data_IF_617865220450
#
_entry.id   IF_617865220450
#
_cell.length_a   1.000
_cell.length_b   1.000
_cell.length_c   1.000
_cell.angle_alpha   90.00
_cell.angle_beta   90.00
_cell.angle_gamma   90.00
#
_symmetry.space_group_name_H-M   'P 1'
#
loop_
_entity.id
_entity.type
_entity.pdbx_description
1 polymer ?
#
# COMPACT_ATOMS: atom_id res chain seq x y z
N UNK A 1 -4.53 12.99 -31.75
CA UNK A 1 -3.98 13.14 -30.69
C UNK A 1 -3.50 11.80 -29.22
N UNK A 2 -2.26 11.32 -29.75
CA UNK A 2 -2.15 10.56 -28.42
C UNK A 2 -1.84 10.53 -27.26
N UNK A 3 -2.63 10.74 -26.19
CA UNK A 3 -2.56 11.21 -25.09
C UNK A 3 -2.77 9.78 -24.42
N UNK A 4 -2.22 8.93 -23.53
CA UNK A 4 -1.54 7.39 -23.16
C UNK A 4 -0.29 7.78 -22.84
N UNK A 5 -0.26 7.15 -21.90
CA UNK A 5 1.62 7.14 -20.98
C UNK A 5 2.13 8.24 -20.56
N UNK A 6 1.71 8.97 -19.81
CA UNK A 6 2.35 9.55 -18.79
C UNK A 6 1.52 9.58 -17.61
N UNK A 7 2.38 9.44 -16.19
CA UNK A 7 1.91 8.83 -14.78
C UNK A 7 2.12 6.84 -15.27
N UNK A 8 2.72 6.44 -13.69
CA UNK A 8 2.95 5.48 -13.59
C UNK A 8 4.44 4.84 -13.29
N UNK A 9 5.10 5.16 -13.09
CA UNK A 9 6.96 4.68 -13.25
C UNK A 9 7.22 4.02 -11.80
N UNK A 10 6.51 3.99 -11.29
CA UNK A 10 7.06 4.05 -9.70
C UNK A 10 6.11 2.66 -8.98
N UNK A 11 5.52 2.10 -9.13
CA UNK A 11 4.80 0.59 -9.24
C UNK A 11 5.47 -0.31 -9.80
N UNK A 12 5.54 -0.40 -11.12
CA UNK A 12 6.32 -1.48 -11.95
C UNK A 12 7.60 -2.01 -11.83
N UNK A 13 8.15 -1.86 -10.86
CA UNK A 13 9.56 -2.39 -10.74
C UNK A 13 9.57 -3.59 -10.24
N UNK A 14 8.58 -3.95 -9.45
CA UNK A 14 8.00 -5.20 -8.26
C UNK A 14 8.04 -6.36 -9.24
N UNK A 15 7.23 -6.71 -10.57
CA UNK A 15 7.06 -6.95 -11.27
C UNK A 15 7.94 -7.84 -12.16
N UNK A 16 9.60 -7.37 -12.14
CA UNK A 16 10.34 -7.55 -13.11
C UNK A 16 11.53 -8.56 -12.86
N UNK A 17 11.53 -8.84 -11.39
CA UNK A 17 12.96 -9.41 -10.63
C UNK A 17 12.62 -11.31 -10.95
N UNK A 18 12.76 -11.56 -12.23
CA UNK A 18 13.18 -12.83 -12.73
C UNK A 18 13.87 -13.13 -13.75
N UNK A 19 14.47 -13.90 -14.24
CA UNK A 19 15.45 -14.79 -13.35
C UNK A 19 16.91 -14.50 -14.29
N UNK A 20 18.01 -14.18 -13.54
CA UNK A 20 19.47 -14.89 -13.74
C UNK A 20 20.83 -14.58 -12.73
N UNK A 21 21.14 -15.84 -12.71
CA UNK A 21 22.59 -15.97 -11.78
C UNK A 21 22.80 -15.09 -10.75
N UNK A 22 23.09 -15.97 -9.57
CA UNK A 22 23.41 -16.39 -8.06
C UNK A 22 23.66 -14.80 -7.63
N UNK A 23 22.63 -13.87 -7.37
CA UNK A 23 22.97 -12.57 -6.66
C UNK A 23 23.38 -13.61 -4.90
N UNK A 24 24.12 -12.83 -4.35
CA UNK A 24 24.85 -13.75 -3.34
C UNK A 24 23.66 -13.47 -1.65
N UNK A 25 23.50 -13.67 -0.79
CA UNK A 25 22.71 -13.88 0.41
C UNK A 25 22.26 -12.52 0.45
N UNK A 26 22.83 -11.13 0.05
CA UNK A 26 22.21 -9.69 0.22
C UNK A 26 21.01 -9.59 -0.30
N UNK A 27 21.30 -10.20 -2.03
CA UNK A 27 20.07 -10.26 -3.05
C UNK A 27 18.75 -11.13 -2.91
N UNK A 28 18.97 -12.43 -2.17
CA UNK A 28 18.01 -13.08 -1.93
C UNK A 28 17.45 -12.46 -0.30
N UNK A 29 17.98 -11.90 0.48
CA UNK A 29 17.58 -11.13 2.07
C UNK A 29 16.64 -9.86 1.02
N UNK A 30 16.98 -9.37 0.18
CA UNK A 30 16.67 -8.08 -0.43
C UNK A 30 14.98 -8.54 -0.79
N UNK A 31 15.46 -9.38 -2.22
CA UNK A 31 13.90 -9.79 -2.22
C UNK A 31 12.87 -10.27 -1.59
N UNK A 32 13.55 -11.21 -0.53
CA UNK A 32 12.37 -11.77 0.52
C UNK A 32 11.67 -10.26 1.39
N UNK A 33 12.84 -9.65 1.70
CA UNK A 33 11.88 -8.45 2.58
C UNK A 33 11.05 -7.54 1.71
N UNK A 34 11.12 -7.20 0.18
CA UNK A 34 10.19 -6.79 -0.86
C UNK A 34 8.96 -7.77 -0.98
N UNK A 35 9.25 -8.90 -1.68
CA UNK A 35 8.02 -10.01 -1.40
C UNK A 35 7.03 -9.91 -0.36
N UNK A 36 7.66 -10.13 0.97
CA UNK A 36 6.57 -10.14 2.43
C UNK A 36 6.14 -8.04 2.98
N UNK A 37 7.03 -7.67 1.85
CA UNK A 37 6.60 -6.13 2.08
C UNK A 37 5.00 -6.01 1.70
N UNK A 38 5.34 -6.23 -0.32
CA UNK A 38 4.40 -6.59 -0.95
C UNK A 38 3.14 -7.01 -0.50
N UNK A 39 3.24 -8.32 0.04
CA UNK A 39 2.17 -8.97 0.65
C UNK A 39 1.29 -8.17 1.44
N UNK A 40 2.19 -7.42 2.50
CA UNK A 40 1.58 -6.79 3.09
C UNK A 40 1.27 -5.89 3.27
N UNK A 41 1.24 -4.86 1.85
CA UNK A 41 0.82 -4.00 1.76
C UNK A 41 -0.68 -4.15 1.18
N UNK A 42 -0.19 -5.22 -0.18
CA UNK A 42 -1.49 -5.49 -0.51
C UNK A 42 -3.02 -6.07 0.33
N UNK A 43 -2.32 -6.69 1.20
CA UNK A 43 -3.49 -7.50 2.35
C UNK A 43 -3.48 -6.64 3.01
N UNK A 44 -2.94 -5.29 3.44
CA UNK A 44 -3.67 -4.36 4.54
C UNK A 44 -4.79 -3.40 3.15
N UNK A 45 -4.53 -3.16 1.77
CA UNK A 45 -5.39 -2.72 1.07
C UNK A 45 -6.06 -3.28 0.08
N UNK A 46 -7.32 -3.65 0.39
CA UNK A 46 -8.04 -4.73 -1.16
C UNK A 46 -7.97 -3.57 -1.96
N UNK A 47 -8.26 -2.23 -1.60
CA UNK A 47 -8.70 -1.66 -2.57
C UNK A 47 -7.32 -0.72 -3.60
N UNK A 48 -6.27 -1.18 -3.20
CA UNK A 48 -5.01 -1.18 -3.89
C UNK A 48 -5.04 -2.25 -4.86
N UNK A 49 -5.27 -3.85 -4.36
CA UNK A 49 -5.50 -4.84 -4.83
C UNK A 49 -6.18 -4.98 -5.93
N UNK A 50 -7.73 -4.59 -6.30
CA UNK A 50 -8.37 -4.00 -7.31
C UNK A 50 -7.94 -3.29 -8.10
N UNK A 51 -7.11 -1.92 -7.83
CA UNK A 51 -6.51 -0.66 -8.60
C UNK A 51 -5.43 -1.24 -9.48
N UNK A 52 -5.03 -1.99 -8.58
CA UNK A 52 -3.82 -3.05 -10.03
C UNK A 52 -3.46 -4.03 -10.01
N UNK A 53 -4.60 -4.49 -10.04
CA UNK A 53 -5.20 -5.93 -10.38
C UNK A 53 -4.42 -7.11 -10.32
N UNK A 54 -3.85 -7.24 -8.90
CA UNK A 54 -2.83 -8.15 -8.61
C UNK A 54 -3.73 -9.47 -8.30
N UNK A 55 -3.06 -10.73 -8.33
CA UNK A 55 -3.55 -12.36 -8.21
C UNK A 55 -4.30 -12.05 -6.25
N UNK A 56 -5.29 -12.94 -6.22
CA UNK A 56 -5.32 -12.94 -5.21
C UNK A 56 -4.49 -13.77 -4.06
N UNK A 57 -3.59 -14.56 -4.60
CA UNK A 57 -2.40 -14.95 -4.39
C UNK A 57 -1.44 -14.03 -3.09
N UNK A 58 -1.65 -12.89 -4.33
CA UNK A 58 -0.92 -12.02 -3.24
C UNK A 58 -1.59 -10.63 -2.26
N UNK A 59 -3.20 -10.66 -2.39
CA UNK A 59 -3.83 -9.56 -1.74
C UNK A 59 -4.65 -10.63 -0.69
N UNK A 60 -4.82 -11.96 -0.48
CA UNK A 60 -5.82 -12.75 -0.56
C UNK A 60 -7.08 -12.80 -0.90
N UNK A 61 -7.34 -13.78 -0.86
CA UNK A 61 -9.26 -14.51 -2.16
C UNK A 61 -10.35 -12.93 -1.14
N UNK A 62 -10.67 -12.98 -2.25
CA UNK A 62 -12.45 -12.23 -1.98
C UNK A 62 -11.78 -10.67 -1.62
N UNK A 63 -10.39 -9.99 -2.41
CA UNK A 63 -10.28 -8.63 -2.23
C UNK A 63 -11.04 -7.86 -2.68
N UNK A 64 -12.18 -7.99 -3.64
CA UNK A 64 -13.07 -7.31 -4.33
C UNK A 64 -13.96 -6.94 -3.69
N UNK A 65 -14.41 -7.92 -2.36
CA UNK A 65 -15.70 -7.61 -1.90
C UNK A 65 -15.29 -6.92 -0.57
N UNK A 66 -13.84 -6.25 -0.12
CA UNK A 66 -13.58 -6.44 1.12
C UNK A 66 -12.70 -4.93 0.79
N UNK A 67 -13.04 -3.80 2.13
CA UNK A 67 -12.45 -2.56 2.37
C UNK A 67 -11.02 -2.41 3.32
N UNK A 68 -10.21 -1.53 3.32
CA UNK A 68 -9.40 -1.27 4.18
C UNK A 68 -9.82 -0.58 5.17
N UNK A 69 -9.27 -1.42 6.42
CA UNK A 69 -9.17 -1.21 7.81
C UNK A 69 -8.95 0.75 8.16
N UNK A 70 -9.60 1.26 8.08
CA UNK A 70 -8.88 2.79 8.95
C UNK A 70 -8.88 3.17 10.05
N UNK A 71 -9.35 2.28 11.01
CA UNK A 71 -9.22 2.62 12.43
C UNK A 71 -7.52 3.14 13.06
N UNK A 72 -7.58 3.71 13.64
CA UNK A 72 -6.26 3.71 14.76
C UNK A 72 -5.40 2.47 14.87
N UNK A 73 -6.46 1.47 15.55
CA UNK A 73 -5.49 0.14 15.69
C UNK A 73 -5.18 -0.79 14.91
N UNK A 74 -5.58 -0.48 13.03
CA UNK A 74 -5.10 -0.88 12.01
C UNK A 74 -4.24 0.17 11.54
N UNK A 75 -3.93 1.11 11.53
CA UNK A 75 -2.79 1.95 11.22
C UNK A 75 -1.57 1.67 12.18
N UNK A 76 -2.11 1.84 13.42
CA UNK A 76 -0.70 1.22 13.84
C UNK A 76 -0.26 -0.01 13.74
N UNK A 77 -0.93 -1.01 13.51
CA UNK A 77 -0.29 -2.47 13.01
C UNK A 77 0.48 -2.44 11.65
N UNK A 78 -0.15 -1.53 11.10
CA UNK A 78 1.03 -1.10 9.54
C UNK A 78 1.70 -0.41 9.72
N UNK A 79 1.82 0.71 10.70
CA UNK A 79 3.10 1.37 11.08
C UNK A 79 4.30 0.35 11.42
N UNK A 80 3.67 -0.61 12.54
CA UNK A 80 4.84 -1.49 13.48
C UNK A 80 5.57 -2.74 11.97
N UNK A 81 4.33 -2.73 11.43
CA UNK A 81 4.72 -3.83 10.21
C UNK A 81 5.64 -2.84 9.43
N UNK A 82 5.28 -2.03 8.71
CA UNK A 82 6.34 -1.32 8.15
C UNK A 82 7.96 -0.89 8.75
N UNK A 83 7.53 -0.49 9.96
CA UNK A 83 8.92 -0.24 10.59
C UNK A 83 10.03 -1.46 10.93
N UNK A 84 9.17 -2.31 11.13
CA UNK A 84 10.07 -3.97 11.23
C UNK A 84 10.79 -4.15 9.47
N UNK A 85 9.89 -4.00 7.94
CA UNK A 85 10.60 -4.17 7.04
C UNK A 85 11.69 -3.13 7.00
N UNK A 86 11.26 -1.69 7.02
CA UNK A 86 12.61 -0.78 7.03
C UNK A 86 13.41 -1.34 7.77
N UNK A 87 13.79 -1.55 8.88
CA UNK A 87 14.61 -2.20 10.00
C UNK A 87 15.73 -3.31 8.90
N UNK A 88 14.75 -4.30 8.42
CA UNK A 88 15.44 -5.26 8.03
C UNK A 88 16.14 -4.61 6.51
N UNK A 89 15.47 -4.16 5.53
CA UNK A 89 15.96 -3.05 4.69
C UNK A 89 17.35 -2.13 4.73
N UNK A 90 17.36 -1.31 5.99
CA UNK A 90 18.42 -0.64 6.16
C UNK A 90 19.72 -1.73 6.20
N UNK A 91 19.58 -3.05 7.04
CA UNK A 91 20.26 -3.88 7.42
C UNK A 91 21.03 -3.95 6.38
N UNK A 92 20.66 -3.82 4.82
CA UNK A 92 21.09 -5.01 3.66
C UNK A 92 22.53 -4.00 3.32
N UNK A 93 23.55 -4.73 2.95
CA UNK A 93 25.27 -3.72 2.58
C UNK A 93 25.02 -3.59 1.11
N UNK A 94 24.79 -2.27 0.85
CA UNK A 94 24.05 -2.04 -0.41
C UNK A 94 25.26 -2.44 -0.86
N UNK A 95 26.18 -1.97 -1.40
CA UNK A 95 27.60 -2.58 -2.03
C UNK A 95 28.13 -3.76 -1.72
N UNK A 96 27.02 -4.92 -1.89
CA UNK A 96 27.79 -6.48 -1.91
C UNK A 96 25.98 -6.39 -3.23
N UNK A 97 25.59 -5.54 -3.30
CA UNK A 97 24.72 -5.74 -4.44
C UNK A 97 25.00 -5.36 -5.86
N UNK A 98 23.98 -6.50 -7.16
CA UNK A 98 24.25 -5.41 -8.06
C UNK A 98 23.89 -4.07 -8.64
N UNK A 99 24.27 -3.49 -9.01
CA UNK A 99 24.14 -2.34 -9.26
C UNK A 99 22.23 -1.58 -9.93
N UNK A 100 21.63 -2.89 -10.37
CA UNK A 100 19.96 -2.59 -10.47
C UNK A 100 19.49 -3.43 -9.30
N UNK A 101 19.76 -3.81 -8.20
CA UNK A 101 19.36 -4.16 -6.84
C UNK A 101 19.69 -3.48 -6.04
N UNK A 102 20.89 -2.23 -6.47
CA UNK A 102 21.11 -1.17 -5.32
C UNK A 102 20.18 -0.09 -5.45
N UNK A 103 19.65 0.08 -6.72
CA UNK A 103 18.82 0.69 -7.06
C UNK A 103 16.91 0.28 -6.77
N UNK A 104 17.07 -0.56 -6.30
CA UNK A 104 16.11 -1.25 -5.96
C UNK A 104 15.85 -0.89 -4.37
N UNK A 105 16.59 -1.50 -3.46
CA UNK A 105 17.11 -1.19 -2.48
C UNK A 105 16.65 0.39 -2.28
N UNK A 106 17.30 1.39 -2.92
CA UNK A 106 17.67 2.78 -2.45
C UNK A 106 15.91 3.43 -2.90
N UNK A 107 15.26 2.97 -3.85
CA UNK A 107 14.15 3.01 -3.97
C UNK A 107 13.00 2.37 -2.97
N UNK A 108 13.24 1.69 -2.53
CA UNK A 108 12.49 1.36 -1.46
C UNK A 108 12.70 1.65 0.09
N UNK A 109 14.21 2.00 0.11
CA UNK A 109 14.24 2.93 1.61
C UNK A 109 13.76 4.03 1.71
N UNK A 110 14.11 5.02 0.49
CA UNK A 110 13.75 6.25 0.14
C UNK A 110 11.61 6.32 0.12
N UNK A 111 10.97 5.29 -0.14
CA UNK A 111 9.73 5.00 0.30
C UNK A 111 9.39 4.88 1.30
N UNK A 112 9.85 3.90 2.33
CA UNK A 112 9.86 3.64 3.69
C UNK A 112 10.04 4.95 4.52
N UNK A 113 11.28 5.35 4.06
CA UNK A 113 11.57 7.52 5.21
C UNK A 113 10.55 7.75 4.57
N UNK A 114 10.04 8.30 3.62
CA UNK A 114 8.85 9.14 3.48
C UNK A 114 7.68 8.53 3.64
N UNK A 115 6.99 7.31 4.27
CA UNK A 115 5.79 6.75 5.02
C UNK A 115 6.03 6.58 6.21
N UNK A 116 6.94 6.39 6.86
CA UNK A 116 7.15 6.31 8.43
C UNK A 116 7.52 7.76 8.98
N UNK A 117 7.96 8.60 8.17
CA UNK A 117 8.65 10.45 8.41
C UNK A 117 9.22 10.45 9.75
N UNK A 118 9.30 11.40 10.28
CA UNK A 118 10.05 11.26 11.59
C UNK A 118 9.67 10.50 13.02
N UNK A 119 9.87 9.64 13.65
CA UNK A 119 9.27 8.63 14.27
C UNK A 119 8.47 9.09 15.30
N UNK A 120 8.37 10.56 15.36
CA UNK A 120 7.40 11.30 16.41
C UNK A 120 5.65 11.97 15.96
N UNK A 121 6.03 11.70 14.69
CA UNK A 121 4.80 11.59 13.42
C UNK A 121 3.72 10.54 13.98
N UNK A 122 2.73 11.11 15.31
CA UNK A 122 1.74 10.04 15.67
C UNK A 122 0.52 9.99 14.96
N UNK A 123 0.49 11.08 13.89
CA UNK A 123 -1.04 11.44 13.67
C UNK A 123 -1.22 11.03 11.59
N UNK A 124 -1.59 11.05 10.55
CA UNK A 124 -2.51 10.99 9.73
C UNK A 124 -2.12 9.34 8.97
N UNK A 125 -1.92 9.14 7.83
CA UNK A 125 -2.41 7.42 7.34
C UNK A 125 -0.96 7.52 6.57
N UNK A 126 -0.76 6.53 6.72
CA UNK A 126 0.31 5.54 5.67
C UNK A 126 0.07 4.92 4.81
N UNK A 127 0.66 5.11 3.27
CA UNK A 127 0.26 4.35 2.61
C UNK A 127 1.36 4.29 1.31
N UNK A 128 2.06 3.15 1.24
CA UNK A 128 3.85 2.88 0.39
C UNK A 128 3.18 3.32 -0.91
N UNK A 129 1.94 2.85 -1.73
CA UNK A 129 1.58 3.04 -3.20
C UNK A 129 1.09 4.51 -3.30
N UNK A 130 0.76 5.17 -1.90
CA UNK A 130 0.13 6.82 -2.72
C UNK A 130 1.69 7.33 -2.93
N UNK A 131 1.15 8.56 -3.68
CA UNK A 131 2.10 9.37 -3.93
C UNK A 131 2.61 10.44 -2.86
N UNK A 132 2.07 10.54 -1.64
CA UNK A 132 2.44 11.12 -0.50
C UNK A 132 2.59 9.78 0.41
N UNK A 133 2.38 9.06 0.35
CA UNK A 133 3.57 7.75 1.02
C UNK A 133 2.60 7.91 2.82
N UNK A 134 3.01 9.53 3.36
CA UNK A 134 2.15 9.88 4.54
C UNK A 134 1.26 10.88 4.31
N UNK A 135 -0.48 10.96 4.57
CA UNK A 135 -1.25 11.82 4.45
C UNK A 135 -1.23 12.27 5.60
N UNK A 136 -1.43 13.49 6.17
CA UNK A 136 -1.69 14.05 7.50
C UNK A 136 -2.95 14.12 7.99
N UNK A 137 -3.70 14.59 6.72
CA UNK A 137 -5.35 14.28 6.95
C UNK A 137 -6.12 12.97 6.05
N UNK A 138 -6.72 12.03 6.62
CA UNK A 138 -7.53 11.00 6.05
C UNK A 138 -8.12 11.45 5.75
N UNK A 139 -9.25 12.77 5.61
CA UNK A 139 -10.05 13.17 5.11
C UNK A 139 -9.54 15.06 4.32
N UNK A 140 -9.78 14.97 3.85
CA UNK A 140 -9.81 16.22 2.62
C UNK A 140 -10.75 16.44 1.72
N UNK A 141 -10.46 17.38 1.26
CA UNK A 141 -11.80 18.14 -0.52
C UNK A 141 -11.05 17.60 -1.42
N UNK A 142 -9.96 16.84 -1.86
CA UNK A 142 -9.26 16.12 -3.01
C UNK A 142 -8.79 14.41 -2.75
N UNK A 143 -8.19 14.26 -1.34
CA UNK A 143 -7.75 13.16 -1.14
C UNK A 143 -8.95 12.49 0.06
N UNK A 144 -8.70 10.91 0.05
CA UNK A 144 -9.26 10.43 1.47
C UNK A 144 -9.90 9.25 1.15
N UNK A 145 -10.19 8.23 1.50
CA UNK A 145 -11.09 7.39 1.37
C UNK A 145 -12.38 7.27 0.94
N UNK A 146 -13.13 8.44 1.01
CA UNK A 146 -14.58 8.93 0.97
C UNK A 146 -14.54 9.40 -0.43
N UNK A 147 -13.65 9.73 -1.11
CA UNK A 147 -13.16 10.24 -2.03
C UNK A 147 -12.55 9.29 -3.59
N UNK A 148 -11.69 8.46 -2.78
CA UNK A 148 -10.95 7.32 -3.42
C UNK A 148 -11.45 6.02 -3.88
N UNK A 149 -12.15 5.50 -3.18
CA UNK A 149 -12.96 4.14 -2.59
C UNK A 149 -14.31 4.13 -2.93
N UNK A 150 -14.97 4.94 -3.38
CA UNK A 150 -16.04 5.56 -4.28
C UNK A 150 -15.53 5.60 -5.89
N UNK A 151 -15.05 6.23 -6.01
CA UNK A 151 -14.40 6.32 -7.34
C UNK A 151 -13.36 4.79 -8.13
N UNK A 152 -12.33 4.18 -7.29
CA UNK A 152 -12.11 2.97 -7.55
C UNK A 152 -13.44 2.00 -8.21
N UNK A 153 -14.31 2.12 -7.13
CA UNK A 153 -15.51 1.12 -7.20
C UNK A 153 -16.11 1.11 -8.46
N UNK A 154 -16.19 2.92 -8.73
CA UNK A 154 -17.16 3.13 -10.07
C UNK A 154 -16.42 2.60 -11.33
N UNK A 155 -15.16 3.09 -11.53
CA UNK A 155 -13.87 2.96 -12.72
C UNK A 155 -13.50 1.73 -12.80
N UNK A 156 -12.99 1.18 -11.79
CA UNK A 156 -12.35 -0.06 -12.10
C UNK A 156 -12.63 -1.12 -11.43
N UNK A 157 -13.73 -1.26 -10.12
CA UNK A 157 -13.85 -2.67 -9.82
C UNK A 157 -15.07 -3.70 -10.94
N UNK A 158 -14.27 -4.97 -11.32
CA UNK A 158 -15.24 -5.76 -12.38
C UNK A 158 -16.60 -5.73 -11.60
N UNK A 159 -17.55 -5.88 -13.11
CA UNK A 159 -19.14 -6.35 -12.71
C UNK A 159 -19.79 -7.02 -13.49
N UNK A 160 -18.61 -7.41 -14.09
CA UNK A 160 -19.47 -8.35 -15.14
C UNK A 160 -19.78 -10.21 -15.08
N UNK A 161 -20.00 -10.37 -13.83
CA UNK A 161 -20.39 -11.73 -13.41
C UNK A 161 -21.60 -11.64 -12.15
N UNK A 162 -22.40 -12.30 -11.92
CA UNK A 162 -22.97 -12.51 -10.63
C UNK A 162 -22.31 -12.49 -9.67
N UNK A 163 -21.51 -12.96 -9.58
CA UNK A 163 -20.42 -13.12 -8.85
C UNK A 163 -19.60 -12.03 -8.01
N UNK A 164 -19.30 -11.02 -9.35
CA UNK A 164 -18.53 -9.89 -9.16
C UNK A 164 -19.13 -8.73 -9.05
N UNK A 165 -20.73 -8.73 -9.57
CA UNK A 165 -21.76 -7.82 -8.51
C UNK A 165 -21.81 -8.11 -7.20
N UNK A 166 -21.73 -9.54 -6.67
CA UNK A 166 -22.12 -10.05 -5.33
C UNK A 166 -20.79 -9.08 -4.64
N UNK A 167 -19.76 -9.29 -5.13
CA UNK A 167 -18.07 -8.46 -4.54
C UNK A 167 -18.56 -7.10 -4.43
N UNK A 168 -19.28 -6.52 -5.62
CA UNK A 168 -19.54 -4.81 -5.25
C UNK A 168 -20.42 -4.96 -4.30
N UNK A 169 -21.46 -4.92 -4.18
CA UNK A 169 -22.56 -5.19 -3.10
C UNK A 169 -21.99 -5.37 -1.70
N UNK A 170 -21.19 -6.15 -1.49
CA UNK A 170 -20.56 -6.91 -0.44
C UNK A 170 -19.33 -5.69 0.29
N UNK A 171 -19.25 -5.00 -0.96
CA UNK A 171 -17.66 -3.72 -0.37
C UNK A 171 -18.58 -2.64 -0.63
N UNK A 172 -20.19 -2.55 -0.23
CA UNK A 172 -20.56 -1.30 -0.72
C UNK A 172 -21.29 -0.92 1.06
N UNK A 173 -22.04 -2.62 1.32
CA UNK A 173 -22.17 -2.55 2.88
C UNK A 173 -20.84 -2.54 3.83
N UNK A 174 -19.68 -2.85 3.39
CA UNK A 174 -18.76 -2.71 4.25
C UNK A 174 -18.66 -0.87 4.68
N UNK A 175 -19.14 -0.02 3.94
CA UNK A 175 -19.05 1.44 4.16
C UNK A 175 -19.03 2.24 5.02
N UNK A 176 -20.04 1.29 6.01
CA UNK A 176 -20.21 1.73 7.31
C UNK A 176 -19.37 1.72 8.53
N UNK A 177 -18.50 0.36 8.19
CA UNK A 177 -17.96 0.09 9.23
C UNK A 177 -16.61 0.76 8.76
N UNK A 178 -16.22 0.82 8.09
CA UNK A 178 -14.88 1.77 7.10
C UNK A 178 -14.89 3.74 7.29
N UNK A 179 -16.45 4.00 7.10
CA UNK A 179 -16.75 5.44 7.98
C UNK A 179 -15.78 5.58 9.66
N UNK A 180 -16.54 4.24 10.47
CA UNK A 180 -16.61 4.32 11.44
C UNK A 180 -14.85 4.47 11.68
N UNK A 181 -14.12 3.85 11.43
CA UNK A 181 -12.69 3.36 11.41
C UNK A 181 -11.70 5.27 10.95
N UNK A 182 -12.78 5.65 9.84
CA UNK A 182 -12.25 6.90 9.62
C UNK A 182 -12.35 8.03 10.63
N UNK A 183 -13.38 8.34 11.24
CA UNK A 183 -13.99 8.72 12.27
C UNK A 183 -12.91 8.85 13.38
N UNK A 184 -13.17 7.52 14.15
CA UNK A 184 -11.96 7.14 15.04
C UNK A 184 -10.62 7.78 14.95
N UNK A 185 -10.16 7.87 13.54
CA UNK A 185 -9.03 7.69 12.90
C UNK A 185 -8.58 9.70 13.13
N UNK A 186 -9.85 10.14 12.80
CA UNK A 186 -9.94 11.36 12.78
C UNK A 186 -10.09 12.18 13.91
N UNK A 187 -10.83 11.35 15.39
CA UNK A 187 -10.89 11.84 17.09
C UNK A 187 -9.47 12.02 17.27
N UNK A 188 -8.46 10.35 16.73
CA UNK A 188 -7.20 10.78 17.53
C UNK A 188 -6.07 11.37 17.12
N UNK A 189 -6.10 11.77 15.75
CA UNK A 189 -5.35 12.73 15.10
C UNK A 189 -5.64 13.87 15.24
N UNK A 190 -6.76 14.40 15.95
CA UNK A 190 -7.26 15.56 16.83
C UNK A 190 -6.58 15.46 18.17
N UNK A 191 -6.43 14.53 18.86
CA UNK A 191 -6.15 14.10 20.17
C UNK A 191 -4.48 14.37 20.46
N UNK A 192 -3.96 14.02 19.10
CA UNK A 192 -2.10 14.59 18.64
C UNK A 192 -1.71 16.02 18.23
N UNK A 193 -2.94 16.89 18.12
CA UNK A 193 -2.59 17.79 17.99
C UNK A 193 -2.52 18.56 16.21
N UNK A 194 -3.59 17.71 15.41
CA UNK A 194 -3.73 18.26 14.43
C UNK A 194 -5.71 18.53 14.69
#
# INVERSE_FOLDING_TARGET
MRWRRFHFLAVLALLLAGCDGAGGDAAARLNALIDGLTRTVFTASPDLATYYAVDEALAGEGYNARLPDYGPEAEEKRRLAYARYATGLQAIPRERLRPEAQADLDIVRAIMASALGARDLAYGTIDLLSFTAHTPYIVSQISGPHIAIPHLMAAQQPVASPAQAHDYIARLQGFGTMFQGINAKIVADARAGL
#
